data_IF_826396039703
#
_entry.id   IF_826396039703
#
_cell.length_a   1.000
_cell.length_b   1.000
_cell.length_c   1.000
_cell.angle_alpha   90.00
_cell.angle_beta   90.00
_cell.angle_gamma   90.00
#
_symmetry.space_group_name_H-M   'P 1'
#
loop_
_entity.id
_entity.type
_entity.pdbx_description
1 polymer ?
#
# COMPACT_ATOMS: atom_id res chain seq x y z
N UNK A 1 -27.51 -15.88 15.82
CA UNK A 1 -26.43 -15.61 15.09
C UNK A 1 -25.54 -15.11 15.85
N UNK A 2 -24.30 -15.39 16.11
CA UNK A 2 -23.54 -14.88 16.98
C UNK A 2 -22.79 -13.75 16.39
N UNK A 3 -22.95 -12.48 16.46
CA UNK A 3 -21.31 -11.71 15.47
C UNK A 3 -20.05 -11.96 15.94
N UNK A 4 -19.53 -12.39 14.97
CA UNK A 4 -18.04 -12.47 15.22
C UNK A 4 -17.52 -11.45 15.29
N UNK A 5 -16.80 -11.04 16.33
CA UNK A 5 -15.95 -9.79 16.26
C UNK A 5 -14.92 -9.49 15.45
N UNK A 6 -15.62 -8.13 14.59
CA UNK A 6 -14.55 -7.70 14.30
C UNK A 6 -12.96 -7.61 14.29
N UNK A 7 -12.15 -8.54 14.30
CA UNK A 7 -10.82 -8.38 14.55
C UNK A 7 -9.97 -6.76 14.59
N UNK A 8 -9.89 -6.44 15.41
CA UNK A 8 -9.71 -5.02 15.82
C UNK A 8 -8.00 -5.27 15.48
N UNK A 9 -7.34 -5.74 14.62
CA UNK A 9 -6.18 -4.89 13.75
C UNK A 9 -6.04 -3.73 12.60
N UNK A 10 -5.85 -2.09 13.55
CA UNK A 10 -5.12 -1.79 12.57
C UNK A 10 -6.10 -1.00 11.70
N UNK A 11 -7.34 -0.72 11.80
CA UNK A 11 -7.59 0.57 10.85
C UNK A 11 -7.96 1.79 12.25
N UNK A 12 -7.43 1.94 13.52
CA UNK A 12 -7.61 3.05 14.04
C UNK A 12 -7.92 4.58 13.26
N UNK A 13 -8.94 4.17 12.07
CA UNK A 13 -9.51 5.81 12.21
C UNK A 13 -10.94 5.72 12.29
N UNK A 14 -11.69 7.01 12.58
CA UNK A 14 -12.60 6.99 13.18
C UNK A 14 -13.81 7.60 11.86
N UNK A 15 -13.56 6.87 11.16
CA UNK A 15 -14.03 7.17 9.37
C UNK A 15 -14.01 5.94 8.41
N UNK A 16 -14.54 4.53 8.82
CA UNK A 16 -14.13 3.61 8.11
C UNK A 16 -15.43 3.66 6.81
N UNK A 17 -15.03 3.56 5.57
CA UNK A 17 -15.71 3.70 4.55
C UNK A 17 -16.48 2.30 4.34
N UNK A 18 -15.39 1.85 4.31
CA UNK A 18 -15.11 0.13 3.75
C UNK A 18 -15.00 -0.70 4.81
N UNK A 19 -15.72 -0.75 5.56
CA UNK A 19 -16.39 -1.62 6.75
C UNK A 19 -17.22 -2.38 6.17
N UNK A 20 -17.25 -3.84 5.71
CA UNK A 20 -18.10 -4.94 5.67
C UNK A 20 -17.01 -6.51 5.34
N UNK A 21 -17.85 -7.19 5.79
CA UNK A 21 -17.71 -8.56 5.48
C UNK A 21 -17.13 -8.74 3.59
N UNK A 22 -17.64 -8.17 2.98
CA UNK A 22 -17.08 -8.39 1.29
C UNK A 22 -15.72 -7.90 1.40
N UNK A 23 -16.05 -6.40 1.72
CA UNK A 23 -14.41 -5.73 1.83
C UNK A 23 -13.63 -6.77 2.36
N UNK A 24 -13.30 -7.47 3.83
CA UNK A 24 -12.90 -8.16 4.17
C UNK A 24 -12.23 -9.05 3.17
N UNK A 25 -12.94 -10.36 3.03
CA UNK A 25 -13.17 -11.30 1.59
C UNK A 25 -12.18 -10.46 0.60
N UNK A 26 -12.70 -9.70 -0.02
CA UNK A 26 -11.59 -8.86 -0.88
C UNK A 26 -10.14 -8.65 -1.00
N UNK A 27 -10.57 -7.83 0.57
CA UNK A 27 -8.69 -7.46 1.13
C UNK A 27 -8.15 -9.01 1.28
N UNK A 28 -8.37 -9.62 1.68
CA UNK A 28 -7.48 -10.82 2.15
C UNK A 28 -7.56 -11.74 0.75
N UNK A 29 -8.05 -11.93 -0.50
CA UNK A 29 -7.89 -11.98 -1.33
C UNK A 29 -6.68 -11.52 -2.31
N UNK A 30 -6.94 -10.19 -2.13
CA UNK A 30 -5.76 -9.12 -2.88
C UNK A 30 -4.52 -9.48 -2.10
N UNK A 31 -4.48 -9.16 -0.83
CA UNK A 31 -3.01 -9.54 -0.16
C UNK A 31 -2.61 -10.47 -0.01
N UNK A 32 -3.24 -12.08 -0.19
CA UNK A 32 -2.93 -12.88 -0.86
C UNK A 32 -2.10 -12.95 -1.81
N UNK A 33 -2.64 -12.34 -3.50
CA UNK A 33 -2.07 -12.49 -4.47
C UNK A 33 -0.98 -11.19 -4.29
N UNK A 34 -0.70 -10.41 -3.54
CA UNK A 34 0.20 -9.04 -3.41
C UNK A 34 1.51 -9.84 -2.41
N UNK A 35 1.16 -10.97 -1.43
CA UNK A 35 1.99 -11.98 -0.89
C UNK A 35 2.71 -12.95 -1.75
N UNK A 36 1.97 -13.44 -2.88
CA UNK A 36 2.59 -14.69 -3.95
C UNK A 36 3.53 -13.98 -4.85
N UNK A 37 2.84 -11.95 -5.14
CA UNK A 37 3.67 -11.39 -5.93
C UNK A 37 5.07 -11.25 -5.48
N UNK A 38 5.23 -10.86 -4.33
CA UNK A 38 6.74 -10.19 -3.26
C UNK A 38 7.16 -11.67 -3.52
N UNK A 39 6.87 -13.09 -3.54
CA UNK A 39 7.85 -14.19 -3.51
C UNK A 39 8.14 -14.12 -4.62
N UNK A 40 6.96 -14.45 -5.86
CA UNK A 40 7.51 -14.53 -7.32
C UNK A 40 8.67 -13.67 -7.50
N UNK A 41 8.66 -12.58 -7.45
CA UNK A 41 9.45 -11.57 -7.97
C UNK A 41 10.86 -10.72 -7.33
N UNK A 42 10.91 -11.38 -6.12
CA UNK A 42 11.77 -11.53 -5.27
C UNK A 42 11.68 -9.79 -4.41
N UNK A 43 11.11 -9.22 -4.35
CA UNK A 43 10.60 -7.54 -4.27
C UNK A 43 11.48 -7.28 -3.13
N UNK A 44 12.40 -6.64 -2.72
CA UNK A 44 13.04 -5.62 -1.80
C UNK A 44 11.96 -4.67 -1.52
N UNK A 45 11.59 -3.46 -2.54
CA UNK A 45 10.98 -2.80 -2.19
C UNK A 45 10.01 -2.38 -2.86
N UNK A 46 8.81 -2.01 -2.11
CA UNK A 46 7.02 -1.76 -2.57
C UNK A 46 6.93 -0.55 -2.58
N UNK A 47 6.45 0.27 -3.78
CA UNK A 47 6.30 1.60 -3.49
C UNK A 47 4.25 1.20 -3.27
N UNK A 48 4.20 1.93 -2.60
CA UNK A 48 2.62 2.58 -2.73
C UNK A 48 1.88 3.44 -3.11
N UNK A 49 1.41 4.04 -3.93
CA UNK A 49 0.86 4.87 -4.74
C UNK A 49 -0.22 5.80 -3.96
N UNK A 50 -0.18 6.52 -3.43
CA UNK A 50 -1.62 6.56 -2.44
C UNK A 50 -1.25 6.18 -0.53
N UNK A 51 -1.46 7.00 0.40
CA UNK A 51 -2.09 6.46 1.72
C UNK A 51 -2.60 5.37 1.90
N UNK A 52 -3.23 5.00 0.67
CA UNK A 52 -4.19 3.30 0.87
C UNK A 52 -3.36 2.22 0.61
N UNK A 53 -2.92 2.56 -0.48
CA UNK A 53 -1.61 1.61 -1.42
C UNK A 53 -0.70 1.26 0.16
N UNK A 54 0.33 2.11 0.48
CA UNK A 54 0.94 2.47 1.16
C UNK A 54 0.45 1.65 2.40
N UNK A 55 -0.75 1.61 3.62
CA UNK A 55 -1.13 1.16 4.34
C UNK A 55 -1.34 -0.18 3.98
N UNK A 56 -2.10 -0.80 2.62
CA UNK A 56 -2.46 -2.09 2.37
C UNK A 56 -1.09 -2.97 2.59
N UNK A 57 -0.12 -2.55 1.95
CA UNK A 57 1.29 -2.97 1.67
C UNK A 57 1.98 -2.99 3.02
N UNK A 58 1.76 -2.10 3.54
CA UNK A 58 3.09 -2.29 5.64
C UNK A 58 1.63 -3.08 6.12
N UNK A 59 0.18 -3.70 5.91
CA UNK A 59 -0.58 -3.88 6.50
C UNK A 59 -0.18 -5.82 6.16
N UNK A 60 0.46 -5.89 4.76
CA UNK A 60 0.85 -7.16 4.48
C UNK A 60 2.34 -7.78 4.81
N UNK A 61 2.95 -6.90 4.75
CA UNK A 61 4.41 -7.15 4.63
C UNK A 61 4.66 -7.37 6.82
N UNK A 62 3.62 -6.90 7.43
CA UNK A 62 3.66 -6.86 8.74
C UNK A 62 3.39 -8.13 9.34
N UNK A 63 2.13 -8.47 8.55
CA UNK A 63 1.47 -9.64 9.34
C UNK A 63 2.08 -11.16 8.24
N UNK A 64 2.94 -10.96 7.56
CA UNK A 64 3.61 -11.69 6.58
C UNK A 64 4.81 -11.90 6.66
N UNK A 65 5.72 -11.00 7.44
CA UNK A 65 6.72 -10.93 8.08
C UNK A 65 7.70 -11.45 6.96
N UNK A 66 7.62 -10.09 5.97
CA UNK A 66 8.59 -10.53 4.96
C UNK A 66 9.35 -9.05 4.98
N UNK A 67 10.64 -9.50 4.67
CA UNK A 67 11.87 -8.65 4.88
C UNK A 67 11.67 -7.82 3.65
N UNK A 68 10.60 -6.67 3.62
CA UNK A 68 10.29 -5.79 2.21
C UNK A 68 10.12 -4.71 2.69
N UNK A 69 10.48 -3.49 2.33
CA UNK A 69 10.56 -2.05 2.48
C UNK A 69 9.40 -1.56 1.86
N UNK A 70 8.56 -1.11 2.58
CA UNK A 70 7.09 -0.26 1.91
C UNK A 70 7.41 0.99 1.54
N UNK A 71 7.73 1.70 0.90
CA UNK A 71 7.73 2.98 0.50
C UNK A 71 6.29 3.63 -0.06
N UNK A 72 6.40 4.95 0.07
CA UNK A 72 4.78 5.62 -0.57
C UNK A 72 5.36 6.88 -1.63
N UNK A 73 4.41 7.01 -2.95
CA UNK A 73 4.48 8.10 -3.49
C UNK A 73 2.87 9.01 -3.11
N UNK A 74 2.92 10.14 -3.47
CA UNK A 74 1.82 10.55 -3.96
C UNK A 74 0.89 9.55 -4.90
N UNK A 75 -0.66 10.09 -4.55
CA UNK A 75 -1.33 9.38 -5.74
C UNK A 75 -1.59 10.29 -6.93
N UNK A 76 -1.36 10.00 -8.47
CA UNK A 76 -1.42 10.57 -9.30
C UNK A 76 -2.84 11.38 -9.79
N UNK A 77 -4.14 10.78 -9.23
CA UNK A 77 -5.31 11.23 -9.59
C UNK A 77 -5.32 12.62 -9.50
N UNK A 78 -6.25 14.10 -10.38
CA UNK A 78 -6.46 14.80 -9.88
C UNK A 78 -7.30 15.52 -8.53
N UNK A 79 -8.40 14.30 -8.36
CA UNK A 79 -9.40 14.09 -7.11
C UNK A 79 -7.82 14.30 -5.56
N UNK A 80 -6.66 13.82 -6.04
CA UNK A 80 -5.93 14.23 -4.86
C UNK A 80 -5.41 15.97 -4.61
N UNK A 81 -5.93 16.46 -3.09
CA UNK A 81 -5.17 18.38 -3.21
C UNK A 81 -3.95 17.88 -3.80
N UNK A 82 -3.73 19.45 -4.44
CA UNK A 82 -2.46 19.82 -4.55
C UNK A 82 -1.58 19.41 -5.92
N UNK A 83 -2.50 18.72 -6.50
CA UNK A 83 -1.61 17.84 -7.62
C UNK A 83 -1.70 18.37 -9.13
N UNK A 84 -1.23 19.71 -8.98
CA UNK A 84 -0.46 19.97 -10.27
C UNK A 84 0.49 20.12 -11.10
N UNK A 85 1.72 19.51 -9.89
CA UNK A 85 3.01 18.75 -10.67
C UNK A 85 3.08 17.17 -9.97
N UNK A 86 2.54 16.25 -10.27
CA UNK A 86 3.10 15.08 -10.08
C UNK A 86 4.11 14.40 -10.28
N UNK A 87 4.58 14.70 -11.23
CA UNK A 87 5.69 14.40 -12.16
C UNK A 87 6.72 14.50 -11.19
N UNK A 88 7.00 15.90 -11.17
CA UNK A 88 7.91 16.60 -10.40
C UNK A 88 8.02 16.21 -9.19
N UNK A 89 7.27 15.92 -7.87
CA UNK A 89 6.89 15.25 -6.97
C UNK A 89 7.30 13.69 -6.80
N UNK A 90 6.91 13.33 -7.50
CA UNK A 90 7.10 11.94 -7.69
C UNK A 90 8.90 11.31 -8.06
N UNK A 91 9.17 12.12 -8.95
CA UNK A 91 10.67 12.21 -9.44
C UNK A 91 11.68 12.95 -8.19
N UNK A 92 10.95 13.72 -7.61
CA UNK A 92 11.85 14.15 -6.21
C UNK A 92 11.84 12.94 -5.02
N UNK A 93 10.65 12.59 -5.11
CA UNK A 93 10.20 11.31 -3.60
C UNK A 93 11.53 10.33 -4.28
N UNK A 94 11.22 9.68 -5.54
CA UNK A 94 12.04 8.68 -5.88
C UNK A 94 13.31 8.78 -5.80
N UNK A 95 13.98 10.25 -6.09
CA UNK A 95 15.28 10.60 -5.73
C UNK A 95 15.86 10.66 -4.39
N UNK A 96 15.02 11.06 -3.09
CA UNK A 96 15.21 11.11 -2.17
C UNK A 96 15.41 9.68 -1.33
N UNK A 97 14.49 8.55 -2.41
CA UNK A 97 14.74 7.09 -2.15
C UNK A 97 15.76 6.77 -2.61
N UNK A 98 16.73 6.84 -3.13
CA UNK A 98 17.99 6.45 -3.89
C UNK A 98 17.29 5.65 -4.86
N UNK A 99 16.32 5.73 -5.69
CA UNK A 99 15.34 4.74 -6.44
C UNK A 99 15.43 5.27 -8.09
N UNK A 100 15.98 6.03 -8.24
CA UNK A 100 15.99 7.01 -9.36
C UNK A 100 17.28 5.70 -10.38
N UNK A 101 18.15 5.60 -9.64
CA UNK A 101 19.13 4.95 -10.15
C UNK A 101 18.40 3.56 -11.06
N UNK A 102 17.17 2.87 -10.33
CA UNK A 102 16.93 1.56 -11.00
C UNK A 102 16.25 2.36 -12.39
N UNK A 103 16.01 3.51 -12.91
CA UNK A 103 15.29 3.66 -13.95
C UNK A 103 16.01 4.74 -15.11
N UNK A 104 17.59 4.41 -15.11
CA UNK A 104 18.34 4.96 -15.59
C UNK A 104 19.50 4.33 -16.47
N UNK A 105 18.40 2.96 -16.53
CA UNK A 105 19.76 2.05 -17.71
C UNK A 105 19.34 2.87 -19.32
#
# INVERSE_FOLDING_TARGET
MNRLPCERLLLNSNNCRTCGPEIQILHSACDKALIDAIKILKVEIIIGIGGYAEKRAQLVVQSSKLPVKVLCLPHPSPRAVNNKNWSEKATQKLSEFGLLECFTA
#
